data_IF_578720169218
#
_entry.id   IF_578720169218
#
_cell.length_a   1.000
_cell.length_b   1.000
_cell.length_c   1.000
_cell.angle_alpha   90.00
_cell.angle_beta   90.00
_cell.angle_gamma   90.00
#
_symmetry.space_group_name_H-M   'P 1'
#
loop_
_entity.id
_entity.type
_entity.pdbx_description
1 polymer ?
#
# COMPACT_ATOMS: atom_id res chain seq x y z
N UNK A 1 29.20 9.75 -13.84
CA UNK A 1 28.13 10.69 -13.76
C UNK A 1 27.71 10.86 -14.81
N UNK A 2 26.39 10.08 -15.29
CA UNK A 2 25.57 10.62 -16.26
C UNK A 2 24.49 11.52 -15.35
N UNK A 3 24.39 12.94 -15.13
CA UNK A 3 23.47 13.91 -14.70
C UNK A 3 22.94 13.36 -15.98
N UNK A 4 21.32 12.98 -15.77
CA UNK A 4 20.06 13.66 -16.19
C UNK A 4 20.06 14.75 -16.11
N UNK A 5 20.32 15.82 -16.96
CA UNK A 5 20.61 17.36 -16.40
C UNK A 5 19.01 17.59 -16.68
N UNK A 6 18.49 18.47 -15.80
CA UNK A 6 17.80 18.99 -15.26
C UNK A 6 16.68 19.70 -15.73
N UNK A 7 17.43 19.68 -17.62
CA UNK A 7 16.34 19.87 -18.68
C UNK A 7 16.07 19.03 -19.75
N UNK A 8 16.11 17.72 -19.40
CA UNK A 8 15.19 16.57 -20.39
C UNK A 8 14.50 15.43 -19.88
N UNK A 9 13.77 16.01 -19.05
CA UNK A 9 12.09 16.18 -18.89
C UNK A 9 11.77 16.67 -19.98
N UNK A 10 11.92 16.22 -21.44
CA UNK A 10 11.23 16.96 -22.32
C UNK A 10 9.65 16.20 -22.72
N UNK A 11 8.59 17.44 -22.44
CA UNK A 11 7.35 17.29 -22.83
C UNK A 11 6.90 16.58 -23.83
N UNK A 12 7.49 16.19 -24.85
CA UNK A 12 7.37 15.34 -26.05
C UNK A 12 8.08 13.66 -26.00
N UNK A 13 8.60 13.19 -25.17
CA UNK A 13 8.58 11.60 -25.07
C UNK A 13 7.74 10.90 -24.58
N UNK A 14 7.08 9.84 -24.73
CA UNK A 14 6.66 8.19 -24.86
C UNK A 14 7.24 8.12 -23.28
N UNK A 15 6.08 7.93 -22.26
CA UNK A 15 6.18 7.46 -21.53
C UNK A 15 6.33 5.87 -21.18
N UNK A 16 6.92 4.84 -20.98
CA UNK A 16 7.60 3.75 -20.72
C UNK A 16 6.55 2.91 -20.30
N UNK A 17 5.79 3.78 -18.75
CA UNK A 17 4.73 2.78 -18.18
C UNK A 17 3.35 3.37 -18.26
N UNK A 18 2.97 2.70 -18.69
CA UNK A 18 1.26 3.34 -19.36
C UNK A 18 0.26 3.64 -18.52
N UNK A 19 0.31 3.14 -17.31
CA UNK A 19 -0.81 3.31 -16.16
C UNK A 19 -0.16 2.88 -14.77
N UNK A 20 -0.27 4.04 -14.08
CA UNK A 20 0.14 3.65 -12.80
C UNK A 20 -1.35 4.08 -11.59
N UNK A 21 -0.78 2.81 -10.42
CA UNK A 21 -2.13 3.10 -9.69
C UNK A 21 -1.79 4.02 -8.77
N UNK A 22 -2.57 5.01 -8.16
CA UNK A 22 -2.36 6.12 -7.09
C UNK A 22 -3.15 5.04 -5.97
N UNK A 23 -2.84 4.95 -5.23
CA UNK A 23 -3.63 4.51 -4.02
C UNK A 23 -3.21 5.09 -2.87
N UNK A 24 -4.05 5.64 -1.54
CA UNK A 24 -4.26 6.25 -0.33
C UNK A 24 -4.90 5.31 0.66
N UNK A 25 -4.73 5.30 1.91
CA UNK A 25 -5.16 5.11 2.91
C UNK A 25 -6.60 5.63 3.40
N UNK A 26 -7.53 5.01 3.74
CA UNK A 26 -9.21 5.33 4.01
C UNK A 26 -9.71 4.89 5.06
N UNK A 27 -10.51 5.61 5.56
CA UNK A 27 -11.03 5.20 7.12
C UNK A 27 -10.07 5.09 8.09
N UNK A 28 -9.35 5.90 7.63
CA UNK A 28 -8.16 6.03 8.96
C UNK A 28 -8.95 6.77 10.75
N UNK A 29 -9.96 7.16 10.40
CA UNK A 29 -10.72 7.73 11.49
C UNK A 29 -11.48 6.89 12.86
N UNK A 30 -11.64 6.71 13.87
CA UNK A 30 -12.24 6.08 14.88
C UNK A 30 -12.80 6.47 15.71
N UNK A 31 -14.04 6.74 15.41
CA UNK A 31 -15.09 6.61 16.61
C UNK A 31 -15.49 8.15 16.90
N UNK A 32 -15.32 9.04 17.93
CA UNK A 32 -15.31 10.13 18.13
C UNK A 32 -13.75 11.34 17.12
N UNK A 33 -12.79 10.54 17.13
CA UNK A 33 -11.88 10.82 16.42
C UNK A 33 -12.14 11.16 14.66
N UNK A 34 -12.48 12.20 14.54
CA UNK A 34 -12.11 12.08 12.74
C UNK A 34 -11.45 13.14 12.39
N UNK A 35 -11.29 12.61 10.88
CA UNK A 35 -10.65 13.48 9.47
C UNK A 35 -11.07 13.32 8.61
N UNK A 36 -12.12 14.50 8.81
CA UNK A 36 -13.08 14.37 7.20
C UNK A 36 -11.91 15.13 5.76
N UNK A 37 -11.11 15.84 6.48
CA UNK A 37 -10.32 16.16 4.88
C UNK A 37 -10.07 14.58 3.98
N UNK A 38 -9.73 13.38 4.72
CA UNK A 38 -9.43 12.33 3.82
C UNK A 38 -9.75 12.01 2.42
N UNK A 39 -11.44 12.69 2.92
CA UNK A 39 -12.29 12.15 1.71
C UNK A 39 -11.88 13.15 0.28
N UNK A 40 -11.18 13.93 0.44
CA UNK A 40 -10.93 14.88 -0.69
C UNK A 40 -9.40 14.41 -1.39
N UNK A 41 -8.66 13.67 -0.62
CA UNK A 41 -7.61 13.06 -1.33
C UNK A 41 -8.68 11.85 -2.39
N UNK A 42 -9.99 11.54 -2.57
CA UNK A 42 -10.14 10.18 -3.16
C UNK A 42 -10.47 10.63 -4.57
N UNK A 43 -10.83 12.00 -4.75
CA UNK A 43 -10.82 12.34 -6.15
C UNK A 43 -9.57 12.39 -7.03
N UNK A 44 -8.52 11.93 -6.36
CA UNK A 44 -6.88 11.62 -7.26
C UNK A 44 -6.39 10.52 -6.74
N UNK A 45 -7.20 9.66 -6.71
CA UNK A 45 -6.77 7.97 -6.29
C UNK A 45 -7.29 6.89 -7.34
N UNK A 46 -6.70 6.00 -7.70
CA UNK A 46 -7.51 4.65 -8.38
C UNK A 46 -7.73 4.08 -7.55
N UNK A 47 -7.00 3.74 -6.38
CA UNK A 47 -7.32 2.84 -5.13
C UNK A 47 -7.67 3.56 -3.89
N UNK A 48 -8.56 2.77 -2.98
CA UNK A 48 -8.51 3.27 -1.39
C UNK A 48 -8.05 1.65 -0.77
N UNK A 49 -6.97 2.06 0.02
CA UNK A 49 -6.53 1.48 1.37
C UNK A 49 -7.76 1.13 2.29
N UNK A 50 -8.76 0.57 2.56
CA UNK A 50 -9.11 1.20 3.77
C UNK A 50 -9.21 0.32 4.75
N UNK A 51 -9.31 0.78 6.13
CA UNK A 51 -9.06 0.27 7.41
C UNK A 51 -10.02 -0.61 7.85
N UNK A 52 -9.58 -1.85 7.98
CA UNK A 52 -10.27 -2.65 8.95
C UNK A 52 -10.48 -3.01 10.49
N UNK A 53 -10.67 -1.88 11.06
CA UNK A 53 -11.08 -1.57 12.69
C UNK A 53 -10.25 -2.33 13.36
N UNK A 54 -8.67 -3.14 13.35
CA UNK A 54 -7.88 -3.03 14.12
C UNK A 54 -6.91 -1.84 14.67
N UNK A 55 -6.22 -1.42 13.46
CA UNK A 55 -5.38 0.17 13.75
C UNK A 55 -6.01 1.45 13.75
N UNK A 56 -7.39 1.44 12.76
CA UNK A 56 -7.88 2.47 12.53
C UNK A 56 -9.37 1.98 11.51
N UNK A 57 -10.29 2.82 11.33
CA UNK A 57 -11.46 1.87 10.38
C UNK A 57 -12.90 1.64 11.40
N UNK A 58 -13.57 2.22 12.20
CA UNK A 58 -14.90 1.75 12.90
C UNK A 58 -15.96 1.45 11.95
N UNK A 59 -17.06 0.98 11.92
CA UNK A 59 -17.26 0.51 10.87
C UNK A 59 -18.65 1.35 10.22
N UNK A 60 -18.80 2.37 10.93
CA UNK A 60 -19.45 3.55 10.19
C UNK A 60 -18.17 4.29 8.99
N UNK A 61 -17.28 4.56 9.48
CA UNK A 61 -16.17 5.43 8.79
C UNK A 61 -15.31 4.25 7.83
N UNK A 62 -15.78 2.94 7.40
CA UNK A 62 -15.61 1.78 6.53
C UNK A 62 -17.04 1.95 5.78
N UNK A 63 -17.73 1.96 6.54
CA UNK A 63 -19.07 2.59 5.43
C UNK A 63 -19.24 3.45 4.38
N UNK A 64 -18.52 4.84 5.05
CA UNK A 64 -18.55 5.93 4.53
C UNK A 64 -17.95 5.73 3.18
N UNK A 65 -16.14 5.12 3.24
CA UNK A 65 -15.00 4.95 2.54
C UNK A 65 -15.78 4.37 1.50
N UNK A 66 -16.61 3.02 1.71
CA UNK A 66 -17.39 2.28 0.54
C UNK A 66 -18.33 3.28 -0.52
N UNK A 67 -18.99 3.62 0.46
CA UNK A 67 -20.39 4.33 -0.25
C UNK A 67 -19.38 5.44 -1.52
N UNK A 68 -18.08 6.09 -0.75
CA UNK A 68 -17.61 7.23 -1.51
C UNK A 68 -16.80 6.47 -2.70
N UNK A 69 -15.94 5.17 -2.95
CA UNK A 69 -15.98 4.68 -3.67
C UNK A 69 -16.64 3.99 -4.21
N UNK A 70 -17.67 3.54 -4.28
CA UNK A 70 -18.66 3.17 -5.26
C UNK A 70 -19.30 4.76 -5.98
N UNK A 71 -19.40 5.96 -6.06
CA UNK A 71 -20.06 6.95 -6.40
C UNK A 71 -18.65 7.38 -7.28
N UNK A 72 -17.66 7.55 -6.77
CA UNK A 72 -16.44 7.73 -7.74
C UNK A 72 -15.91 5.99 -8.61
N UNK A 73 -16.15 5.39 -8.79
CA UNK A 73 -15.69 4.15 -9.03
C UNK A 73 -14.39 3.55 -8.69
N UNK A 74 -13.66 3.87 -7.03
CA UNK A 74 -12.42 3.94 -7.24
C UNK A 74 -12.26 2.44 -6.91
N UNK A 75 -11.01 1.33 -6.92
CA UNK A 75 -10.99 0.33 -6.72
C UNK A 75 -10.61 0.27 -5.17
N UNK A 76 -10.85 -1.26 -4.45
CA UNK A 76 -10.87 -1.16 -3.00
C UNK A 76 -9.81 -2.17 -2.59
N UNK A 77 -9.26 -2.03 -1.46
CA UNK A 77 -8.33 -3.45 -0.86
C UNK A 77 -8.50 -3.09 0.66
N UNK A 78 -8.25 -4.34 1.27
CA UNK A 78 -8.04 -3.92 2.67
C UNK A 78 -6.87 -3.72 3.37
N UNK A 79 -6.99 -2.99 4.22
CA UNK A 79 -5.89 -2.21 4.99
C UNK A 79 -5.81 -2.71 6.10
N UNK A 80 -5.15 -3.73 6.43
CA UNK A 80 -4.80 -4.48 7.37
C UNK A 80 -3.69 -4.62 8.95
N UNK A 81 -3.95 -4.48 10.02
CA UNK A 81 -2.68 -3.98 10.51
C UNK A 81 -2.32 -5.03 11.93
N UNK A 82 -1.86 -4.58 12.68
CA UNK A 82 -1.97 -5.39 14.25
C UNK A 82 -3.38 -4.98 14.57
N UNK A 83 -3.59 -5.42 15.88
CA UNK A 83 -4.95 -5.54 16.67
C UNK A 83 -4.14 -4.38 17.46
N UNK A 84 -3.78 -3.22 17.10
CA UNK A 84 -3.56 -2.21 18.12
C UNK A 84 -3.99 -0.42 17.57
N UNK A 85 -5.30 -0.49 18.54
CA UNK A 85 -5.88 0.99 17.83
C UNK A 85 -5.55 1.87 18.89
N UNK A 86 -4.95 1.63 19.90
CA UNK A 86 -4.16 2.65 20.51
C UNK A 86 -3.06 3.48 19.74
N UNK A 87 -1.85 2.40 19.43
CA UNK A 87 -0.74 2.54 18.87
C UNK A 87 -0.98 2.74 16.80
N UNK A 88 -2.31 3.12 17.20
CA UNK A 88 -2.42 3.13 15.38
C UNK A 88 -1.42 2.00 14.81
N UNK A 89 -1.30 0.76 15.00
CA UNK A 89 -1.01 -0.28 14.24
C UNK A 89 0.84 -0.11 14.22
N UNK A 90 0.99 1.40 14.47
CA UNK A 90 2.94 0.99 14.64
C UNK A 90 3.81 0.59 15.59
N UNK A 91 2.98 0.00 16.30
CA UNK A 91 3.81 -1.07 17.52
C UNK A 91 3.85 -2.77 16.96
N UNK A 92 5.14 -2.84 16.79
CA UNK A 92 5.18 -4.69 16.50
C UNK A 92 4.70 -5.16 17.69
N UNK A 93 4.01 -6.96 16.95
CA UNK A 93 3.56 -7.63 17.83
C UNK A 93 3.59 -9.19 17.16
N UNK A 94 4.25 -9.91 18.29
CA UNK A 94 4.88 -11.23 18.08
C UNK A 94 3.47 -12.06 18.39
N UNK A 95 2.89 -12.14 17.13
CA UNK A 95 1.59 -13.00 17.33
C UNK A 95 2.13 -14.52 16.76
N UNK A 96 1.67 -15.65 17.56
CA UNK A 96 1.46 -16.80 16.87
C UNK A 96 0.92 -16.84 15.26
N UNK A 97 1.46 -18.22 14.63
CA UNK A 97 0.87 -18.34 12.87
C UNK A 97 -0.56 -18.28 13.18
N UNK A 98 -1.65 -19.15 13.96
CA UNK A 98 -2.80 -19.15 14.15
C UNK A 98 -3.35 -17.62 14.21
N UNK A 99 -2.76 -16.96 15.84
CA UNK A 99 -3.28 -15.66 15.81
C UNK A 99 -3.35 -14.59 14.32
N UNK A 100 -2.03 -14.63 14.14
CA UNK A 100 -1.87 -13.89 12.44
C UNK A 100 -3.07 -14.31 11.40
N UNK A 101 -3.17 -15.33 11.78
CA UNK A 101 -3.80 -15.94 10.44
C UNK A 101 -5.34 -15.42 11.04
N UNK A 102 -5.72 -15.89 12.21
CA UNK A 102 -6.86 -15.35 12.90
C UNK A 102 -7.57 -13.63 12.48
N UNK A 103 -5.99 -12.57 12.61
CA UNK A 103 -6.38 -11.16 12.91
C UNK A 103 -6.53 -10.66 11.20
N UNK A 104 -5.72 -11.76 10.26
CA UNK A 104 -5.94 -11.36 8.92
C UNK A 104 -7.51 -11.70 7.90
N UNK A 105 -7.61 -12.98 8.56
CA UNK A 105 -9.23 -13.35 8.36
C UNK A 105 -10.58 -12.89 8.79
N UNK A 106 -10.39 -11.94 10.42
CA UNK A 106 -11.20 -10.98 10.10
C UNK A 106 -11.61 -10.00 9.60
N UNK A 107 -10.15 -9.52 9.48
CA UNK A 107 -9.83 -7.81 8.95
C UNK A 107 -10.56 -7.95 7.57
N UNK A 108 -10.25 -8.67 6.50
CA UNK A 108 -10.52 -8.79 5.50
C UNK A 108 -12.05 -9.30 5.07
N UNK A 109 -12.52 -10.57 5.92
CA UNK A 109 -14.03 -10.65 6.03
C UNK A 109 -14.92 -9.72 6.34
N UNK A 110 -14.37 -9.02 7.27
CA UNK A 110 -15.40 -7.67 7.81
C UNK A 110 -15.31 -6.88 6.48
N UNK A 111 -14.28 -6.58 6.14
CA UNK A 111 -14.37 -5.38 4.75
C UNK A 111 -15.31 -6.05 3.66
N UNK A 112 -15.12 -7.02 3.29
CA UNK A 112 -16.06 -7.61 2.39
C UNK A 112 -17.34 -8.11 2.82
N UNK A 113 -17.66 -8.33 3.58
CA UNK A 113 -18.66 -8.13 4.11
C UNK A 113 -19.86 -6.96 3.75
N UNK A 114 -19.19 -5.84 4.21
CA UNK A 114 -19.28 -4.07 3.81
C UNK A 114 -19.62 -3.99 2.39
N UNK A 115 -18.37 -4.45 1.61
CA UNK A 115 -18.06 -4.12 0.56
C UNK A 115 -19.00 -4.92 -0.78
N UNK A 116 -19.78 -6.05 -0.74
CA UNK A 116 -20.65 -6.44 -1.05
C UNK A 116 -22.13 -5.86 -1.56
N UNK A 117 -22.45 -5.18 0.27
CA UNK A 117 -23.59 -4.10 -0.74
C UNK A 117 -23.82 -3.02 -1.27
N UNK A 118 -22.60 -2.88 -1.54
CA UNK A 118 -21.90 -1.43 -2.19
C UNK A 118 -21.81 -1.88 -3.63
N UNK A 119 -21.92 -3.38 -3.86
CA UNK A 119 -21.66 -4.04 -4.88
C UNK A 119 -20.12 -3.59 -5.67
N UNK A 120 -19.58 -4.06 -4.50
CA UNK A 120 -17.60 -3.81 -4.61
C UNK A 120 -17.40 -4.97 -4.47
N UNK A 121 -16.07 -5.32 -5.16
CA UNK A 121 -15.27 -6.46 -4.87
C UNK A 121 -13.82 -5.73 -4.20
N UNK A 122 -13.38 -6.34 -3.04
CA UNK A 122 -12.24 -6.16 -2.55
C UNK A 122 -10.86 -7.37 -3.03
N UNK A 123 -10.35 -5.95 -3.89
CA UNK A 123 -9.38 -6.63 -5.25
C UNK A 123 -8.01 -6.58 -4.36
N UNK A 124 -7.74 -6.06 -3.31
CA UNK A 124 -5.93 -6.31 -2.97
C UNK A 124 -5.82 -6.06 -1.15
N UNK A 125 -4.77 -6.39 -0.96
CA UNK A 125 -4.13 -6.20 0.54
C UNK A 125 -3.38 -5.11 0.98
N UNK A 126 -3.21 -4.05 1.45
CA UNK A 126 -2.55 -3.58 2.04
C UNK A 126 -1.77 -3.63 3.54
N UNK A 127 -0.77 -3.81 3.97
CA UNK A 127 -0.57 -3.69 5.03
C UNK A 127 -0.23 -2.76 6.14
N UNK A 128 -0.21 -2.63 6.57
CA UNK A 128 -0.13 -1.30 7.57
C UNK A 128 0.82 -1.18 8.59
N UNK A 129 1.29 0.49 9.19
CA UNK A 129 2.61 0.81 9.93
C UNK A 129 3.15 -0.54 10.15
N UNK A 130 3.27 -1.26 11.87
CA UNK A 130 4.63 -1.96 12.02
C UNK A 130 4.40 -3.67 11.13
N UNK A 131 3.23 -3.88 10.46
CA UNK A 131 2.54 -4.94 9.98
C UNK A 131 3.31 -5.01 8.42
N UNK A 132 3.48 -3.92 7.99
CA UNK A 132 3.69 -3.63 6.89
C UNK A 132 5.15 -3.62 7.06
N UNK A 133 5.90 -2.83 7.88
CA UNK A 133 7.52 -3.23 7.71
C UNK A 133 7.86 -4.24 8.69
N UNK A 134 7.09 -4.83 8.85
CA UNK A 134 7.50 -6.59 9.07
C UNK A 134 7.67 -7.69 8.18
N UNK A 135 6.63 -7.23 7.35
CA UNK A 135 6.32 -7.39 6.01
C UNK A 135 7.40 -7.66 4.75
N UNK A 136 8.30 -6.23 5.26
CA UNK A 136 9.38 -5.94 4.10
C UNK A 136 10.75 -6.49 4.45
N UNK A 137 10.73 -6.68 5.85
CA UNK A 137 11.71 -7.25 6.26
C UNK A 137 12.46 -8.81 7.25
N UNK A 138 11.24 -9.35 7.36
CA UNK A 138 11.12 -10.24 7.53
C UNK A 138 10.81 -11.53 6.42
N UNK A 139 11.41 -12.47 5.70
CA UNK A 139 10.90 -13.34 4.99
C UNK A 139 10.04 -14.50 5.57
N UNK A 140 9.85 -15.00 6.91
CA UNK A 140 9.33 -16.06 7.57
C UNK A 140 7.82 -15.15 7.51
N UNK A 141 7.91 -14.22 8.14
CA UNK A 141 6.54 -13.32 8.64
C UNK A 141 5.89 -12.81 7.68
N UNK A 142 6.60 -12.40 6.39
CA UNK A 142 5.84 -12.22 4.78
C UNK A 142 5.25 -13.62 4.34
N UNK A 143 5.75 -14.51 4.35
CA UNK A 143 5.19 -15.95 3.83
C UNK A 143 4.28 -16.65 4.69
N UNK A 144 4.06 -16.47 5.88
CA UNK A 144 3.01 -16.34 7.18
C UNK A 144 1.94 -15.62 7.01
N UNK A 145 2.13 -14.54 6.61
CA UNK A 145 1.55 -13.16 6.29
C UNK A 145 0.25 -13.99 4.94
N UNK A 146 1.10 -13.44 4.00
CA UNK A 146 0.79 -14.27 2.69
C UNK A 146 0.19 -15.10 2.89
N UNK A 147 0.20 -16.33 3.14
CA UNK A 147 -0.77 -17.45 3.06
C UNK A 147 -1.68 -17.35 4.31
N UNK A 148 -1.91 -16.60 5.12
CA UNK A 148 -3.15 -16.15 5.80
C UNK A 148 -3.94 -15.69 4.49
N UNK A 149 -3.62 -14.30 3.87
CA UNK A 149 -4.18 -13.95 2.86
C UNK A 149 -4.57 -14.62 1.68
N UNK A 150 -3.78 -15.06 1.37
CA UNK A 150 -4.83 -16.14 0.21
C UNK A 150 -5.47 -17.24 1.15
N UNK A 151 -5.40 -18.19 2.28
CA UNK A 151 -6.74 -18.52 3.07
C UNK A 151 -7.86 -17.45 2.60
N UNK A 152 -7.70 -16.54 2.60
CA UNK A 152 -9.09 -15.55 3.17
C UNK A 152 -9.69 -14.90 1.82
N UNK A 153 -8.40 -14.96 0.61
CA UNK A 153 -9.12 -15.08 -0.61
C UNK A 153 -7.82 -15.04 -1.49
N UNK A 154 -7.57 -16.21 -2.27
CA UNK A 154 -6.68 -16.59 -3.32
C UNK A 154 -6.48 -15.51 -4.37
N UNK A 155 -7.50 -14.58 -4.64
CA UNK A 155 -7.81 -13.44 -5.27
C UNK A 155 -6.80 -12.48 -5.08
N UNK A 156 -6.72 -12.11 -3.89
CA UNK A 156 -6.06 -10.89 -3.40
C UNK A 156 -4.58 -10.56 -3.83
N UNK A 157 -4.45 -9.23 -4.54
CA UNK A 157 -2.81 -8.66 -4.95
C UNK A 157 -2.33 -8.34 -3.61
N UNK A 158 -1.46 -8.88 -3.17
CA UNK A 158 -0.75 -8.09 -1.58
C UNK A 158 0.25 -7.10 -2.20
N UNK A 159 0.06 -6.38 -1.76
CA UNK A 159 0.91 -5.13 -1.89
C UNK A 159 2.07 -5.11 -0.89
N UNK A 160 3.63 -4.46 -1.41
CA UNK A 160 4.59 -4.48 -0.35
C UNK A 160 5.73 -3.68 -0.78
N UNK A 161 6.97 -3.41 -0.27
CA UNK A 161 8.09 -2.00 -0.48
C UNK A 161 9.12 -2.76 -0.96
N UNK A 162 9.22 -4.25 -0.08
CA UNK A 162 10.38 -5.03 -0.40
C UNK A 162 10.05 -5.92 -1.54
N UNK A 163 10.84 -6.11 -3.01
CA UNK A 163 11.07 -6.89 -4.10
C UNK A 163 11.42 -8.21 -3.65
N UNK A 164 12.26 -9.00 -2.76
CA UNK A 164 12.80 -10.04 -2.83
C UNK A 164 11.40 -10.88 -2.21
N UNK A 165 11.18 -9.99 -0.93
CA UNK A 165 9.94 -11.01 -0.51
C UNK A 165 8.75 -10.72 -0.75
N UNK A 166 7.77 -9.87 -1.88
CA UNK A 166 7.03 -9.85 -3.22
C UNK A 166 7.24 -11.30 -4.20
N UNK A 167 8.63 -11.23 -4.44
CA UNK A 167 9.24 -12.21 -5.57
C UNK A 167 9.04 -13.79 -4.44
N UNK A 168 9.44 -13.81 -3.36
CA UNK A 168 9.45 -15.02 -2.91
C UNK A 168 8.19 -15.18 -2.59
N UNK A 169 7.16 -14.79 -2.13
CA UNK A 169 5.52 -15.30 -2.05
C UNK A 169 5.27 -15.39 -3.25
N UNK A 170 5.22 -15.05 -4.37
CA UNK A 170 4.49 -14.89 -5.20
C UNK A 170 4.96 -16.57 -6.04
N UNK A 171 6.39 -16.90 -5.97
CA UNK A 171 6.82 -17.82 -6.38
C UNK A 171 6.84 -18.99 -5.83
N UNK A 172 6.36 -18.91 -4.31
CA UNK A 172 6.46 -20.14 -3.02
C UNK A 172 4.51 -20.50 -3.10
N UNK A 173 3.99 -19.11 -3.00
CA UNK A 173 2.90 -19.73 -2.90
C UNK A 173 1.75 -19.32 -4.14
N UNK A 174 2.32 -18.90 -4.57
CA UNK A 174 1.25 -18.56 -6.55
C UNK A 174 0.32 -17.64 -6.31
N UNK A 175 0.24 -16.57 -5.83
CA UNK A 175 -0.47 -15.33 -5.33
C UNK A 175 0.19 -14.12 -6.35
N UNK A 176 -1.07 -13.45 -6.50
CA UNK A 176 -0.93 -11.91 -7.24
C UNK A 176 0.01 -11.06 -6.36
N UNK A 177 0.83 -10.32 -6.81
CA UNK A 177 1.79 -9.10 -5.89
C UNK A 177 1.62 -8.14 -6.87
N UNK A 178 2.30 -6.80 -5.97
CA UNK A 178 1.67 -5.34 -6.42
C UNK A 178 3.26 -4.59 -5.71
N UNK A 179 4.45 -4.48 -6.62
CA UNK A 179 5.35 -3.51 -5.74
C UNK A 179 4.90 -1.95 -5.07
N UNK A 180 4.65 -2.05 -4.16
CA UNK A 180 4.16 -0.14 -3.72
C UNK A 180 5.58 0.16 -3.60
N UNK A 181 5.30 1.58 -4.47
CA UNK A 181 6.44 3.04 -4.64
C UNK A 181 5.44 3.47 -3.88
N UNK A 182 6.78 4.03 -2.48
CA UNK A 182 6.10 5.25 -1.55
C UNK A 182 7.10 6.79 -2.31
N UNK A 183 6.49 7.51 -2.74
CA UNK A 183 6.89 8.33 -4.10
C UNK A 183 7.48 9.57 -3.01
N UNK A 184 7.58 9.73 -1.38
CA UNK A 184 7.90 10.55 -0.69
C UNK A 184 9.34 10.38 -0.07
N UNK A 185 9.48 9.04 0.06
CA UNK A 185 10.41 7.86 1.02
C UNK A 185 11.76 8.13 -0.25
N UNK A 186 12.57 8.37 1.18
CA UNK A 186 14.66 7.74 -0.29
C UNK A 186 14.76 6.72 0.30
N UNK A 187 15.49 5.84 -0.89
CA UNK A 187 15.73 4.53 -1.09
C UNK A 187 17.54 4.08 -0.84
N UNK A 188 17.71 3.36 -0.72
CA UNK A 188 19.03 2.84 -0.48
C UNK A 188 19.42 2.12 -2.07
N UNK A 189 20.21 1.33 -1.98
CA UNK A 189 20.57 0.51 -3.46
C UNK A 189 20.11 -0.31 -3.44
N UNK A 190 19.37 -0.79 -2.81
CA UNK A 190 18.76 -2.47 -2.54
C UNK A 190 16.99 -2.31 -2.35
N UNK A 191 16.57 -0.72 -2.94
CA UNK A 191 15.57 -0.12 -2.86
C UNK A 191 15.01 -0.21 -1.80
N UNK A 192 15.85 -0.15 -0.73
CA UNK A 192 14.45 -0.56 1.09
C UNK A 192 14.21 1.18 1.47
N UNK A 193 13.47 1.35 2.08
CA UNK A 193 12.89 2.74 2.10
C UNK A 193 13.61 2.95 3.36
N UNK A 194 14.07 4.34 3.30
CA UNK A 194 15.29 4.67 4.60
C UNK A 194 14.23 5.82 5.72
N UNK A 195 14.03 5.79 6.73
CA UNK A 195 13.58 6.71 7.78
C UNK A 195 13.69 8.73 7.13
N UNK A 196 13.62 8.86 5.47
CA UNK A 196 13.97 10.28 5.50
C UNK A 196 13.13 10.38 4.12
N UNK A 197 12.45 11.75 4.18
CA UNK A 197 11.52 11.88 2.65
C UNK A 197 12.39 12.46 2.03
N UNK A 198 12.12 12.69 0.73
CA UNK A 198 12.45 13.99 -0.47
C UNK A 198 11.49 15.56 -0.01
N UNK A 199 12.43 16.19 -0.88
CA UNK A 199 11.53 17.38 -1.08
C UNK A 199 10.38 17.45 -1.49
N UNK A 200 8.88 17.99 -0.83
CA UNK A 200 8.21 18.04 -1.62
C UNK A 200 8.05 18.63 -3.27
N UNK A 201 9.05 19.86 -3.18
CA UNK A 201 9.24 20.41 -4.74
C UNK A 201 9.64 19.02 -5.76
N UNK A 202 10.48 18.19 -4.99
CA UNK A 202 10.57 17.45 -5.67
C UNK A 202 10.18 15.95 -6.32
N UNK A 203 9.05 16.26 -5.53
CA UNK A 203 7.86 14.75 -5.84
C UNK A 203 7.54 14.71 -7.03
N UNK A 204 6.95 15.61 -7.63
CA UNK A 204 6.66 16.05 -9.22
C UNK A 204 7.50 15.13 -10.23
N UNK A 205 8.96 15.77 -10.24
CA UNK A 205 10.15 15.38 -10.82
C UNK A 205 10.24 13.89 -10.84
N UNK A 206 10.35 13.25 -9.26
CA UNK A 206 10.44 11.84 -9.45
C UNK A 206 8.95 11.21 -9.81
N UNK A 207 7.98 11.73 -9.81
CA UNK A 207 6.90 11.11 -10.81
C UNK A 207 7.18 11.18 -11.92
N UNK A 208 7.69 12.12 -12.29
CA UNK A 208 7.94 12.49 -13.99
C UNK A 208 8.69 11.23 -14.45
N UNK A 209 10.20 11.33 -13.96
CA UNK A 209 11.30 10.25 -13.99
C UNK A 209 11.09 8.71 -14.02
N UNK A 210 10.41 8.44 -12.82
CA UNK A 210 9.46 6.95 -12.89
C UNK A 210 8.70 6.62 -14.22
N UNK A 211 7.72 7.57 -14.51
CA UNK A 211 6.80 7.33 -15.78
C UNK A 211 7.99 6.93 -17.07
N UNK A 212 8.95 8.03 -17.26
CA UNK A 212 9.73 8.21 -18.26
C UNK A 212 10.46 6.92 -18.17
N UNK A 213 11.53 6.87 -16.90
CA UNK A 213 12.86 5.89 -16.83
C UNK A 213 12.70 4.45 -16.39
N UNK A 214 11.40 4.68 -15.64
CA UNK A 214 11.37 3.59 -14.52
C UNK A 214 12.57 3.63 -13.58
N UNK A 215 12.56 4.69 -13.15
CA UNK A 215 14.36 5.11 -12.36
C UNK A 215 13.17 6.06 -11.03
N UNK A 216 13.93 5.93 -9.89
CA UNK A 216 13.53 6.96 -8.58
C UNK A 216 14.93 7.51 -8.57
N UNK A 217 15.59 8.60 -7.98
CA UNK A 217 16.87 9.20 -7.23
C UNK A 217 16.87 8.82 -5.93
N UNK A 218 18.12 8.15 -5.84
CA UNK A 218 18.34 7.58 -4.28
C UNK A 218 18.97 9.13 -3.16
N UNK A 219 19.35 8.95 -1.82
CA UNK A 219 19.51 9.78 -1.11
C UNK A 219 21.05 10.79 -1.42
N UNK A 220 21.84 9.75 -2.62
CA UNK A 220 23.11 10.43 -3.20
C UNK A 220 22.58 10.98 -4.42
N UNK A 221 21.73 11.16 -4.65
CA UNK A 221 21.60 11.74 -6.38
C UNK A 221 21.59 10.84 -7.75
N UNK A 222 21.97 9.93 -7.39
CA UNK A 222 21.84 8.29 -8.27
C UNK A 222 20.39 8.12 -8.78
N UNK A 223 20.16 7.48 -9.75
CA UNK A 223 19.34 6.51 -10.26
C UNK A 223 19.08 5.34 -9.56
N UNK A 224 18.35 4.48 -9.13
CA UNK A 224 18.27 3.10 -8.77
C UNK A 224 16.75 2.79 -9.70
N UNK A 225 16.71 1.86 -10.76
CA UNK A 225 15.88 1.18 -11.38
C UNK A 225 14.36 0.23 -10.56
N UNK A 226 13.63 1.01 -10.73
CA UNK A 226 12.56 0.30 -10.38
C UNK A 226 12.03 -0.99 -11.64
N UNK A 227 12.05 -2.15 -11.09
CA UNK A 227 11.73 -3.02 -11.92
C UNK A 227 10.05 -3.53 -11.94
#
# INVERSE_FOLDING_TARGET
MEEIKLEEVKNNQQYKIKAIDYNCDAAQSYGAYQNDDEYRLYDYVSSLSISCGFHSGDPMKIQKSLMTAKEKNICIGAHIGFPDIQGFGYRDMDLSKDELEACVLYQIGALKSFARIYNKEVEFVRFHGAMYDKFNRDKEFALNLAQACKKADPWLIIYGGDYENLTLIANELKVRTAFELNIEKVYDENLKQLNQNIDVEKLEHRVKAYLQYEKIHKANGEFVTLK
#
